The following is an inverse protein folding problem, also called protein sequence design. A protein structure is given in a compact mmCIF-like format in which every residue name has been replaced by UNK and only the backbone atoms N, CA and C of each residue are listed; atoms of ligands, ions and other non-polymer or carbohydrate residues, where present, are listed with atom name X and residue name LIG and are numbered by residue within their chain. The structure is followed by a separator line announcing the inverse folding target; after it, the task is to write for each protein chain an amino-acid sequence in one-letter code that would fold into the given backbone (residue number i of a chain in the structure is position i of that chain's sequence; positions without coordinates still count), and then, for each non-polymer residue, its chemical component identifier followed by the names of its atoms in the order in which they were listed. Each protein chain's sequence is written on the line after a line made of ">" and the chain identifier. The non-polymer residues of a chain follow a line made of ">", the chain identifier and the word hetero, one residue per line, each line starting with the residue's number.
data_IF_021671215070
#
_entry.id   IF_021671215070
#
_cell.length_a   1.000
_cell.length_b   1.000
_cell.length_c   1.000
_cell.angle_alpha   90.00
_cell.angle_beta   90.00
_cell.angle_gamma   90.00
#
_symmetry.space_group_name_H-M   'P 1'
#
loop_
_entity.id
_entity.type
_entity.pdbx_description
1 polymer ?
#
# COMPACT_ATOMS: atom_id res chain seq x y z
N UNK A 1 44.73 -23.90 -10.61
CA UNK A 1 44.17 -23.24 -9.28
C UNK A 1 43.29 -21.87 -9.88
N UNK A 2 42.02 -21.90 -9.58
CA UNK A 2 40.72 -21.15 -10.04
C UNK A 2 40.40 -20.37 -8.77
N UNK A 3 40.99 -19.09 -8.84
CA UNK A 3 40.14 -18.14 -7.90
C UNK A 3 38.92 -17.57 -8.93
N UNK A 4 37.86 -17.45 -8.57
CA UNK A 4 36.74 -16.91 -8.50
C UNK A 4 35.35 -17.22 -7.72
N UNK A 5 35.29 -17.25 -6.58
CA UNK A 5 33.98 -17.12 -5.60
C UNK A 5 33.86 -15.80 -4.85
N UNK A 6 34.99 -14.45 -5.08
CA UNK A 6 34.23 -13.29 -4.65
C UNK A 6 33.61 -12.33 -5.29
N UNK A 7 33.73 -12.81 -6.63
CA UNK A 7 33.17 -11.77 -7.30
C UNK A 7 31.47 -11.74 -7.67
N UNK A 8 30.55 -12.72 -7.77
CA UNK A 8 29.54 -13.50 -7.56
C UNK A 8 28.64 -12.54 -6.68
N UNK A 9 29.43 -12.56 -5.31
CA UNK A 9 28.62 -11.99 -4.11
C UNK A 9 28.43 -10.51 -4.47
N UNK A 10 29.40 -9.62 -4.39
CA UNK A 10 29.59 -8.07 -4.54
C UNK A 10 28.52 -7.41 -5.36
N UNK A 11 28.17 -8.19 -6.69
CA UNK A 11 26.95 -7.79 -7.77
C UNK A 11 25.91 -7.60 -6.84
N UNK A 12 25.37 -9.63 -5.81
CA UNK A 12 24.28 -9.30 -5.72
C UNK A 12 24.09 -8.39 -4.61
N UNK A 13 25.29 -7.94 -3.95
CA UNK A 13 25.06 -7.13 -2.71
C UNK A 13 24.61 -5.68 -2.97
N UNK A 14 25.17 -5.49 -4.15
CA UNK A 14 25.07 -4.12 -4.79
C UNK A 14 23.80 -3.85 -5.10
N UNK A 15 23.62 -4.83 -6.23
CA UNK A 15 22.06 -4.93 -6.58
C UNK A 15 20.87 -4.74 -5.36
N UNK A 16 21.01 -5.42 -4.26
CA UNK A 16 19.83 -5.61 -3.67
C UNK A 16 20.37 -4.03 -2.74
N UNK A 17 21.58 -3.32 -2.53
CA UNK A 17 21.66 -2.24 -1.91
C UNK A 17 20.84 -1.04 -2.71
N UNK A 18 21.21 -0.97 -4.10
CA UNK A 18 20.25 -0.11 -5.00
C UNK A 18 18.76 -0.66 -4.86
N UNK A 19 18.07 -1.30 -4.85
CA UNK A 19 17.07 -1.93 -4.64
C UNK A 19 16.29 -1.42 -3.03
N UNK A 20 17.07 -1.34 -1.95
CA UNK A 20 16.92 -0.90 -0.63
C UNK A 20 16.99 0.77 -0.74
N UNK A 21 18.06 1.61 -0.97
CA UNK A 21 17.71 2.97 -1.52
C UNK A 21 16.80 3.06 -2.37
N UNK A 22 16.11 2.70 -3.47
CA UNK A 22 15.08 2.91 -4.12
C UNK A 22 13.56 2.61 -3.36
N UNK A 23 13.76 1.94 -2.41
CA UNK A 23 12.08 1.41 -1.68
C UNK A 23 12.47 2.60 -0.50
N UNK A 24 13.62 2.86 0.06
CA UNK A 24 13.62 4.13 0.95
C UNK A 24 13.19 5.59 0.51
N UNK A 25 13.77 5.69 -0.35
CA UNK A 25 13.19 7.03 -1.60
C UNK A 25 11.89 6.78 -1.84
N UNK A 26 11.06 6.10 -1.96
CA UNK A 26 9.62 5.99 -2.03
C UNK A 26 8.86 6.08 -0.59
N UNK A 27 9.24 5.81 0.26
CA UNK A 27 9.16 5.64 1.50
C UNK A 27 9.20 7.64 1.88
N UNK A 28 10.49 7.92 1.87
CA UNK A 28 10.77 9.35 2.29
C UNK A 28 9.77 10.29 1.10
N UNK A 29 9.44 9.90 0.33
CA UNK A 29 8.38 11.25 -1.00
C UNK A 29 6.95 10.42 -0.08
N UNK A 30 6.82 9.25 0.08
CA UNK A 30 5.30 8.92 0.21
C UNK A 30 5.18 10.54 2.10
N UNK A 31 5.90 9.90 2.95
CA UNK A 31 5.74 10.98 4.26
C UNK A 31 6.10 12.40 3.94
N UNK A 32 6.59 12.43 2.61
CA UNK A 32 6.46 13.90 2.45
C UNK A 32 5.27 14.75 1.88
N UNK A 33 4.54 13.62 1.06
CA UNK A 33 3.47 13.93 0.90
C UNK A 33 2.31 13.81 1.99
N UNK A 34 2.50 12.81 2.69
CA UNK A 34 1.66 12.72 4.19
C UNK A 34 1.97 14.28 5.12
N UNK A 35 3.08 14.72 5.01
CA UNK A 35 3.62 15.95 6.18
C UNK A 35 2.53 17.00 5.08
N UNK A 36 2.36 17.39 4.50
CA UNK A 36 1.87 18.66 3.06
C UNK A 36 0.32 18.34 3.67
N UNK A 37 -0.83 16.86 3.68
CA UNK A 37 -1.79 16.96 3.90
C UNK A 37 -2.22 16.15 5.14
N UNK A 38 -1.39 16.80 6.18
CA UNK A 38 -1.96 16.45 7.59
C UNK A 38 -2.75 17.47 8.01
N UNK A 39 -3.14 19.02 7.60
CA UNK A 39 -4.09 19.69 7.51
C UNK A 39 -5.90 19.31 7.39
N UNK A 40 -6.18 18.19 6.79
CA UNK A 40 -7.69 17.48 6.47
C UNK A 40 -8.12 16.27 7.46
N UNK A 41 -7.53 15.72 8.24
CA UNK A 41 -7.84 14.56 9.05
C UNK A 41 -8.53 15.10 10.30
N UNK A 42 -9.84 14.59 10.56
CA UNK A 42 -10.99 15.30 11.50
C UNK A 42 -10.01 14.30 12.73
N UNK A 43 -9.83 15.55 14.03
CA UNK A 43 -9.18 15.01 15.06
C UNK A 43 -10.93 14.53 16.13
N UNK A 44 -10.84 13.28 15.51
CA UNK A 44 -11.52 12.55 16.66
C UNK A 44 -11.20 11.30 17.39
N UNK A 45 -11.69 10.90 18.37
CA UNK A 45 -12.08 9.74 18.81
C UNK A 45 -12.10 8.40 18.01
N UNK A 46 -12.90 8.47 17.52
CA UNK A 46 -13.75 7.48 16.58
C UNK A 46 -12.28 6.94 15.30
N UNK A 47 -11.47 7.66 14.94
CA UNK A 47 -10.71 7.25 13.92
C UNK A 47 -9.35 6.28 15.07
N UNK A 48 -9.76 6.18 15.85
CA UNK A 48 -8.68 5.16 16.90
C UNK A 48 -9.45 3.67 16.44
N UNK A 49 -10.57 3.64 16.47
CA UNK A 49 -11.83 2.93 16.28
C UNK A 49 -11.63 2.33 14.64
N UNK A 50 -11.24 2.92 13.81
CA UNK A 50 -11.07 3.03 12.39
C UNK A 50 -9.89 2.14 12.22
N UNK A 51 -8.61 2.85 12.50
CA UNK A 51 -7.73 2.31 13.04
C UNK A 51 -7.43 0.84 13.64
N UNK A 52 -7.54 0.55 14.66
CA UNK A 52 -7.49 -0.59 15.32
C UNK A 52 -8.20 -1.62 14.24
N UNK A 53 -9.28 -1.55 13.49
CA UNK A 53 -10.67 -2.25 12.80
C UNK A 53 -9.89 -2.60 11.71
N UNK A 54 -9.04 -1.62 11.06
CA UNK A 54 -8.54 -1.63 9.67
C UNK A 54 -7.45 -2.77 9.74
N UNK A 55 -6.65 -2.15 11.07
CA UNK A 55 -5.61 -3.46 11.04
C UNK A 55 -5.74 -4.84 11.46
N UNK A 56 -6.72 -5.04 11.95
CA UNK A 56 -7.59 -6.55 11.98
C UNK A 56 -7.89 -7.10 10.83
N UNK A 57 -8.48 -5.88 9.87
CA UNK A 57 -8.46 -6.59 8.61
C UNK A 57 -7.51 -6.33 7.69
N UNK A 58 -6.60 -6.12 8.08
CA UNK A 58 -4.98 -6.25 7.28
C UNK A 58 -4.56 -7.62 7.53
N UNK A 59 -4.53 -7.77 8.86
CA UNK A 59 -4.02 -8.87 9.57
C UNK A 59 -4.85 -10.38 8.69
N UNK A 60 -6.05 -10.20 9.00
CA UNK A 60 -7.35 -11.39 8.41
C UNK A 60 -6.93 -11.48 6.78
N UNK A 61 -7.21 -10.53 5.96
CA UNK A 61 -7.18 -10.57 4.31
C UNK A 61 -5.61 -10.86 3.90
N UNK A 62 -4.37 -10.60 4.93
CA UNK A 62 -3.23 -11.23 4.45
C UNK A 62 -2.69 -12.46 4.66
N UNK A 63 -3.65 -13.07 5.92
CA UNK A 63 -3.05 -14.61 6.09
C UNK A 63 -4.41 -15.21 5.25
N UNK A 64 -5.31 -14.51 4.86
CA UNK A 64 -6.08 -15.72 3.92
C UNK A 64 -5.92 -15.74 2.80
N UNK A 65 -5.39 -14.82 1.91
CA UNK A 65 -4.28 -14.82 0.61
C UNK A 65 -3.51 -15.16 1.12
N UNK A 66 -2.83 -15.04 1.93
CA UNK A 66 -1.58 -15.89 2.42
C UNK A 66 -1.09 -17.60 2.31
N UNK A 67 -2.62 -18.05 2.98
CA UNK A 67 -3.15 -19.61 2.84
C UNK A 67 -3.15 -19.61 1.17
N UNK A 68 -3.94 -19.09 0.12
CA UNK A 68 -3.93 -19.09 -1.39
C UNK A 68 -2.88 -19.07 -2.34
N UNK A 69 -1.90 -18.57 -1.79
CA UNK A 69 -0.80 -18.15 -2.07
C UNK A 69 -0.89 -16.60 -3.28
N UNK A 70 -2.01 -15.64 -2.85
CA UNK A 70 -1.99 -14.78 -3.38
C UNK A 70 -1.40 -13.51 -2.82
N UNK A 71 -1.00 -12.71 -3.62
CA UNK A 71 -0.51 -11.38 -3.33
C UNK A 71 -1.42 -10.82 -2.98
N UNK A 72 -1.61 -9.92 -1.65
CA UNK A 72 -2.79 -8.93 -1.12
C UNK A 72 -2.11 -7.50 -1.42
N UNK A 73 -3.04 -6.96 -2.24
CA UNK A 73 -2.53 -5.64 -3.05
C UNK A 73 -3.49 -4.64 -1.92
N UNK A 74 -3.14 -3.07 -1.44
CA UNK A 74 -4.09 -1.87 -0.70
C UNK A 74 -5.94 -2.59 -1.17
N UNK A 75 -5.99 -2.27 -2.39
CA UNK A 75 -7.33 -2.30 -2.88
C UNK A 75 -8.29 -3.84 -2.12
N UNK A 76 -7.47 -4.70 -1.81
CA UNK A 76 -7.98 -6.46 -0.85
C UNK A 76 -8.50 -5.84 0.36
N UNK A 77 -7.45 -4.87 1.07
CA UNK A 77 -7.83 -4.59 2.35
C UNK A 77 -9.20 -3.75 2.09
N UNK A 78 -8.78 -2.39 1.54
CA UNK A 78 -9.88 -1.45 1.33
C UNK A 78 -11.39 -1.74 1.15
N UNK A 79 -11.20 -2.78 0.07
CA UNK A 79 -12.90 -3.39 -1.10
C UNK A 79 -13.14 -4.41 1.14
N UNK A 80 -12.31 -5.07 1.49
CA UNK A 80 -12.65 -5.68 2.63
C UNK A 80 -13.06 -4.92 3.74
N UNK A 81 -12.59 -3.58 3.84
CA UNK A 81 -12.78 -2.51 5.54
C UNK A 81 -14.05 -1.69 4.60
N UNK A 82 -14.30 -1.54 3.65
CA UNK A 82 -15.27 -0.80 3.37
C UNK A 82 -16.64 -1.53 3.01
N UNK A 83 -16.71 -3.10 3.05
CA UNK A 83 -17.54 -3.87 2.97
C UNK A 83 -17.74 -3.93 1.36
N UNK A 84 -17.19 -3.55 0.15
CA UNK A 84 -17.83 -3.25 -0.88
C UNK A 84 -18.05 -4.68 -1.89
N UNK A 85 -19.31 -4.24 -2.17
CA UNK A 85 -20.08 -5.44 -3.39
C UNK A 85 -19.74 -5.31 -4.31
N UNK A 86 -17.93 -5.92 -4.73
CA UNK A 86 -17.26 -5.81 -6.15
C UNK A 86 -17.00 -7.07 -6.58
N UNK A 87 -16.11 -7.70 -7.61
CA UNK A 87 -15.65 -8.42 -8.19
C UNK A 87 -14.30 -9.09 -7.70
N UNK A 88 -13.48 -7.89 -7.37
CA UNK A 88 -12.32 -8.02 -6.40
C UNK A 88 -12.85 -9.27 -5.51
N UNK A 89 -13.86 -8.79 -4.90
CA UNK A 89 -13.98 -9.61 -2.93
C UNK A 89 -14.76 -10.65 -3.49
N UNK A 90 -15.95 -11.37 -4.87
CA UNK A 90 -15.88 -12.19 -5.10
C UNK A 90 -15.13 -13.44 -5.25
N UNK A 91 -14.26 -12.88 -6.65
CA UNK A 91 -13.10 -13.66 -7.41
C UNK A 91 -12.41 -14.51 -5.99
N UNK A 92 -11.58 -13.31 -5.23
CA UNK A 92 -10.69 -13.86 -4.46
C UNK A 92 -11.30 -14.29 -3.08
N UNK A 93 -12.68 -14.32 -3.03
CA UNK A 93 -13.57 -15.21 -2.15
C UNK A 93 -13.19 -14.16 -0.62
N UNK A 94 -13.26 -13.08 -0.64
CA UNK A 94 -12.97 -12.40 0.92
C UNK A 94 -14.39 -12.23 1.53
N UNK A 95 -15.57 -12.16 1.05
CA UNK A 95 -16.56 -12.00 1.99
C UNK A 95 -16.68 -12.99 2.53
N UNK A 96 -16.26 -14.13 2.65
CA UNK A 96 -15.83 -15.36 3.77
C UNK A 96 -15.23 -14.99 4.76
N UNK A 97 -14.59 -14.12 5.24
CA UNK A 97 -13.63 -13.78 6.37
C UNK A 97 -14.57 -13.04 6.87
N UNK A 98 -14.45 -13.79 8.46
CA UNK A 98 -15.66 -13.26 9.57
C UNK A 98 -15.74 -11.73 9.75
N UNK A 99 -14.72 -10.71 9.59
CA UNK A 99 -14.65 -9.59 9.76
C UNK A 99 -15.04 -8.51 8.95
N UNK A 100 -15.25 -9.53 7.84
CA UNK A 100 -16.04 -8.98 6.66
C UNK A 100 -17.39 -8.57 6.91
N UNK A 101 -17.79 -9.73 7.86
CA UNK A 101 -19.70 -9.50 8.20
C UNK A 101 -19.51 -8.87 9.38
N UNK A 102 -18.46 -8.29 10.02
CA UNK A 102 -18.92 -7.56 11.53
C UNK A 102 -19.18 -6.55 11.19
N UNK A 103 -20.35 -6.12 12.25
CA UNK A 103 -20.78 -5.13 12.09
C UNK A 103 -20.09 -4.10 13.09
N UNK A 104 -20.12 -2.84 12.27
CA UNK A 104 -18.48 -1.95 13.43
C UNK A 104 -19.15 -0.63 12.71
N UNK A 105 -18.88 0.37 13.86
CA UNK A 105 -19.74 1.85 13.72
C UNK A 105 -17.91 2.29 12.67
N UNK A 106 -18.50 2.58 11.40
CA UNK A 106 -17.21 2.99 10.43
C UNK A 106 -17.41 4.54 10.48
N UNK A 107 -16.38 5.29 10.76
CA UNK A 107 -16.26 6.50 9.99
C UNK A 107 -15.86 6.89 8.97
N UNK A 108 -14.68 5.98 8.72
CA UNK A 108 -14.16 6.15 7.32
C UNK A 108 -14.90 5.78 5.91
N UNK A 109 -15.81 6.40 5.33
CA UNK A 109 -16.25 6.11 4.05
C UNK A 109 -16.19 6.05 2.70
N UNK A 110 -14.53 7.57 2.71
CA UNK A 110 -14.61 7.23 1.02
C UNK A 110 -13.09 6.62 1.29
N UNK A 111 -13.17 5.78 -0.59
CA UNK A 111 -12.14 4.70 -0.27
C UNK A 111 -10.47 5.79 -0.71
N UNK A 112 -10.88 6.98 -0.66
CA UNK A 112 -9.54 8.00 -0.74
C UNK A 112 -8.80 7.97 0.77
N UNK A 113 -9.98 8.28 1.79
CA UNK A 113 -9.53 8.31 3.19
C UNK A 113 -8.78 7.10 3.94
N UNK A 114 -9.59 5.96 3.44
CA UNK A 114 -9.32 4.72 3.61
C UNK A 114 -7.60 4.05 3.37
N UNK A 115 -7.58 4.86 1.83
CA UNK A 115 -5.82 4.18 1.20
C UNK A 115 -5.26 4.94 1.94
N UNK A 116 -5.21 6.94 2.38
CA UNK A 116 -4.61 7.43 3.15
C UNK A 116 -4.30 6.86 4.67
N UNK A 117 -5.50 6.20 5.26
CA UNK A 117 -5.20 6.04 6.24
C UNK A 117 -4.63 4.46 6.29
N UNK A 118 -4.38 3.85 5.42
CA UNK A 118 -3.46 2.33 5.12
C UNK A 118 -1.82 3.21 4.88
N UNK A 119 -1.85 4.14 4.07
CA UNK A 119 -0.20 4.80 3.90
C UNK A 119 0.13 5.22 5.09
N UNK A 120 -0.52 5.62 5.79
CA UNK A 120 -0.14 6.42 7.62
C UNK A 120 0.26 5.08 8.01
N UNK A 121 -0.52 3.65 7.88
CA UNK A 121 0.48 2.57 8.65
C UNK A 121 1.32 2.27 8.47
N UNK A 122 1.08 2.35 6.99
CA UNK A 122 2.81 1.96 6.29
C UNK A 122 3.92 2.65 6.57
N UNK A 123 3.91 4.39 6.54
CA UNK A 123 4.94 5.11 7.17
C UNK A 123 5.17 5.21 8.76
N UNK A 124 4.35 4.90 9.68
CA UNK A 124 4.48 4.55 10.83
C UNK A 124 4.66 3.34 11.32
N UNK A 125 5.20 2.39 10.03
CA UNK A 125 5.97 1.17 10.35
C UNK A 125 4.92 -0.18 11.17
N UNK A 126 3.64 0.76 11.07
CA UNK A 126 2.83 -0.55 11.84
C UNK A 126 2.39 -1.75 10.57
N UNK A 127 2.75 -1.51 9.46
CA UNK A 127 2.36 -2.50 8.54
C UNK A 127 3.77 -2.17 7.70
N UNK A 128 4.11 -3.64 7.31
CA UNK A 128 5.16 -3.88 6.10
C UNK A 128 4.58 -4.26 4.87
N UNK A 129 5.30 -3.41 4.54
CA UNK A 129 4.69 -3.20 2.68
C UNK A 129 6.04 -4.17 1.91
N UNK A 130 6.13 -5.23 1.19
CA UNK A 130 6.92 -5.59 0.24
C UNK A 130 6.57 -4.82 -0.80
N UNK A 131 8.10 -3.96 -1.55
CA UNK A 131 8.35 -3.00 -2.61
C UNK A 131 8.36 -4.05 -3.48
N UNK A 132 8.45 -5.13 -4.36
CA UNK A 132 8.78 -5.66 -5.53
C UNK A 132 9.65 -4.73 -6.56
N UNK A 133 10.76 -3.79 -6.04
CA UNK A 133 10.99 -3.16 -7.52
C UNK A 133 11.38 -3.77 -8.71
N UNK A 134 11.06 -3.49 -10.27
CA UNK A 134 11.50 -4.15 -11.40
C UNK A 134 12.76 -3.12 -12.09
N UNK A 135 13.49 -3.36 -12.75
CA UNK A 135 13.91 -3.03 -13.60
C UNK A 135 13.10 -2.19 -14.92
N UNK A 136 13.32 -1.01 -15.07
CA UNK A 136 12.23 -0.62 -16.26
C UNK A 136 13.13 -1.21 -17.54
N UNK A 137 12.12 -1.77 -18.20
CA UNK A 137 12.41 -2.63 -19.41
C UNK A 137 13.15 -0.98 -20.63
N UNK A 138 14.48 -1.32 -21.63
CA UNK A 138 14.41 0.44 -21.89
C UNK A 138 13.92 -0.01 -23.62
N UNK A 139 12.72 -0.61 -23.49
CA UNK A 139 12.33 -1.24 -24.95
C UNK A 139 10.30 -1.01 -24.71
N UNK A 140 9.80 0.21 -25.02
CA UNK A 140 8.78 0.20 -25.18
C UNK A 140 8.36 1.84 -24.64
N UNK A 141 7.51 2.32 -25.36
CA UNK A 141 7.39 3.60 -26.08
C UNK A 141 7.10 5.09 -24.31
N UNK A 142 8.03 6.32 -24.49
CA UNK A 142 7.61 6.83 -23.23
C UNK A 142 6.36 6.79 -23.17
N UNK A 143 5.49 6.73 -21.70
CA UNK A 143 4.00 6.93 -21.79
C UNK A 143 4.39 8.11 -21.01
N UNK A 144 4.61 9.62 -21.98
CA UNK A 144 4.28 11.04 -21.30
C UNK A 144 2.96 10.88 -20.48
N UNK A 145 3.49 11.03 -19.22
CA UNK A 145 2.62 11.37 -17.77
C UNK A 145 2.18 13.12 -18.22
N UNK A 146 1.24 13.03 -18.89
CA UNK A 146 0.70 13.90 -19.06
C UNK A 146 -0.11 14.53 -17.31
N UNK A 147 0.58 15.53 -16.53
CA UNK A 147 0.48 16.30 -15.57
C UNK A 147 -0.77 17.24 -15.80
N UNK A 148 -1.82 17.19 -15.88
CA UNK A 148 -2.36 18.56 -16.23
C UNK A 148 -2.73 19.04 -14.86
N UNK A 149 -2.05 20.70 -14.97
CA UNK A 149 -1.68 21.01 -13.89
C UNK A 149 -3.18 21.58 -13.88
N UNK A 150 -4.11 21.87 -12.96
CA UNK A 150 -5.40 22.35 -13.00
C UNK A 150 -5.31 23.72 -12.45
N UNK A 151 -4.80 24.91 -13.13
CA UNK A 151 -4.50 26.21 -12.78
C UNK A 151 -6.27 26.85 -12.47
N UNK A 152 -6.62 26.83 -11.39
CA UNK A 152 -8.03 27.39 -10.88
C UNK A 152 -7.08 29.03 -10.47
N UNK A 153 -7.44 29.72 -11.65
CA UNK A 153 -7.59 31.09 -11.35
C UNK A 153 -9.06 31.72 -11.83
N UNK A 154 -9.77 31.89 -10.48
CA UNK A 154 -10.94 32.32 -10.67
C UNK A 154 -10.53 33.74 -10.59
N UNK A 155 -11.22 34.92 -11.58
CA UNK A 155 -11.63 35.99 -11.98
C UNK A 155 -12.78 35.75 -11.84
#
# INVERSE_FOLDING_TARGET
>A
MFFFSDFINNESIEHTQYLNKGQEKIFEIITYWESIYECHLPKSENIKNDVIHLLKVITAVTEFLGMKNQLTSPLDIVHVFAKANNNNIKEKKLSFLPIYNQNYNKTLRQFEDILRLLDKLIVKELVKVRVDLKKANTSTSSTQLTCKVNNRRNY
#
